data_IF_500992271100
#
_entry.id   IF_500992271100
#
_cell.length_a   1.000
_cell.length_b   1.000
_cell.length_c   1.000
_cell.angle_alpha   90.00
_cell.angle_beta   90.00
_cell.angle_gamma   90.00
#
_symmetry.space_group_name_H-M   'P 1'
#
loop_
_entity.id
_entity.type
_entity.pdbx_description
1 polymer ?
#
# COMPACT_ATOMS: atom_id res chain seq x y z
N UNK A 1 18.48 0.28 9.25
CA UNK A 1 18.63 0.08 7.77
C UNK A 1 18.17 1.00 6.97
N UNK A 2 17.23 1.64 6.79
CA UNK A 2 17.17 3.10 6.38
C UNK A 2 17.88 3.97 7.59
N UNK A 3 18.79 4.53 7.05
CA UNK A 3 19.60 6.51 7.49
C UNK A 3 18.98 7.56 7.12
N UNK A 4 17.89 8.08 8.20
CA UNK A 4 17.10 9.55 7.37
C UNK A 4 17.59 10.42 7.53
N UNK A 5 19.27 10.72 8.05
CA UNK A 5 20.00 11.67 8.21
C UNK A 5 20.94 12.15 6.87
N UNK A 6 21.10 10.83 6.27
CA UNK A 6 21.96 10.70 4.85
C UNK A 6 20.73 10.32 4.02
N UNK A 7 19.42 10.27 4.01
CA UNK A 7 18.86 9.25 2.98
C UNK A 7 19.39 8.91 2.42
N UNK A 8 20.27 7.58 3.21
CA UNK A 8 20.61 6.24 2.13
C UNK A 8 20.06 5.13 2.93
N UNK A 9 20.14 3.85 2.08
CA UNK A 9 19.96 2.35 2.65
C UNK A 9 21.48 1.95 3.65
N UNK A 10 21.64 2.09 4.83
CA UNK A 10 22.69 1.02 5.25
C UNK A 10 22.28 -0.44 5.28
N UNK A 11 22.69 -1.15 4.10
CA UNK A 11 22.33 -2.53 4.25
C UNK A 11 23.58 -3.19 4.80
N UNK A 12 23.35 -3.65 5.73
CA UNK A 12 24.15 -4.44 6.74
C UNK A 12 24.84 -5.48 5.71
N UNK A 13 25.96 -5.84 6.12
CA UNK A 13 27.27 -6.60 5.54
C UNK A 13 26.00 -8.05 5.07
N UNK A 14 25.25 -8.92 5.92
CA UNK A 14 25.08 -9.87 5.95
C UNK A 14 24.27 -9.72 5.04
N UNK A 15 23.24 -8.72 4.28
CA UNK A 15 22.50 -8.21 3.39
C UNK A 15 22.98 -7.45 1.94
N UNK A 16 23.98 -7.46 2.37
CA UNK A 16 24.64 -6.96 0.30
C UNK A 16 25.24 -7.92 -0.58
N UNK A 17 25.06 -9.21 0.20
CA UNK A 17 25.23 -10.68 -0.95
C UNK A 17 24.40 -11.62 -0.24
N UNK A 18 23.20 -11.38 -0.93
CA UNK A 18 21.84 -12.09 -0.77
C UNK A 18 22.05 -13.67 -1.28
N UNK A 19 22.81 -13.73 -2.62
CA UNK A 19 22.91 -14.92 -3.81
C UNK A 19 24.24 -15.44 -3.86
N UNK A 20 24.75 -15.40 -2.13
CA UNK A 20 26.27 -15.67 -2.07
C UNK A 20 27.53 -14.88 -2.54
N UNK A 21 29.37 -15.23 -2.58
CA UNK A 21 29.78 -14.71 -2.99
C UNK A 21 30.51 -15.55 -4.39
N UNK A 22 30.64 -15.46 -5.35
CA UNK A 22 30.72 -15.75 -6.59
C UNK A 22 32.32 -15.05 -6.55
N UNK A 23 33.21 -15.15 -5.85
CA UNK A 23 34.52 -14.66 -5.96
C UNK A 23 34.82 -15.12 -7.03
N UNK A 24 34.89 -15.00 -8.31
CA UNK A 24 35.76 -15.13 -9.02
C UNK A 24 35.92 -13.31 -9.81
N UNK A 25 36.97 -12.92 -9.29
CA UNK A 25 37.37 -11.56 -9.11
C UNK A 25 38.45 -11.54 -10.67
N UNK A 26 38.23 -12.60 -11.56
CA UNK A 26 39.12 -12.31 -12.61
C UNK A 26 37.61 -11.56 -13.46
N UNK A 27 36.35 -11.82 -13.73
CA UNK A 27 35.36 -11.73 -14.34
C UNK A 27 34.92 -10.04 -13.74
N UNK A 28 35.15 -9.04 -14.57
CA UNK A 28 34.38 -7.79 -13.98
C UNK A 28 33.01 -7.33 -14.82
N UNK A 29 31.91 -9.16 -14.04
CA UNK A 29 30.95 -8.88 -13.70
C UNK A 29 30.59 -8.05 -12.67
N UNK A 30 29.60 -6.59 -13.15
CA UNK A 30 29.27 -5.98 -12.16
C UNK A 30 28.16 -7.04 -11.23
N UNK A 31 28.56 -6.92 -9.72
CA UNK A 31 27.84 -7.24 -8.95
C UNK A 31 26.12 -6.54 -9.07
N UNK A 32 25.17 -8.19 -8.63
CA UNK A 32 23.68 -7.71 -8.95
C UNK A 32 23.54 -6.52 -7.71
N UNK A 33 22.75 -5.64 -7.82
CA UNK A 33 22.04 -4.67 -7.56
C UNK A 33 21.17 -5.39 -6.61
N UNK A 34 20.66 -5.30 -5.23
CA UNK A 34 19.89 -5.85 -4.21
C UNK A 34 18.66 -4.76 -4.40
N UNK A 35 17.53 -5.27 -4.18
CA UNK A 35 16.22 -4.40 -4.04
C UNK A 35 16.34 -2.88 -3.53
N UNK A 36 17.07 -3.09 -2.22
CA UNK A 36 17.07 -1.60 -1.53
C UNK A 36 18.47 -1.15 -1.95
N UNK A 37 19.12 -1.39 -2.63
CA UNK A 37 19.91 -0.54 -3.75
C UNK A 37 19.33 0.10 -4.18
N UNK A 38 18.25 -1.14 -5.68
CA UNK A 38 17.64 -0.68 -6.51
C UNK A 38 16.87 0.74 -6.08
N UNK A 39 16.16 0.70 -4.68
CA UNK A 39 15.32 1.20 -3.85
C UNK A 39 16.31 2.62 -3.96
N UNK A 40 17.58 3.11 -3.28
CA UNK A 40 18.03 4.08 -2.98
C UNK A 40 18.44 4.36 -4.06
N UNK A 41 18.39 3.80 -5.20
CA UNK A 41 19.08 4.38 -6.82
C UNK A 41 17.51 5.44 -7.38
N UNK A 42 16.65 4.61 -6.82
CA UNK A 42 15.06 5.62 -7.07
C UNK A 42 15.11 6.60 -6.29
N UNK A 43 15.33 6.73 -5.20
CA UNK A 43 15.49 8.04 -4.88
C UNK A 43 15.96 8.93 -4.54
N UNK A 44 17.79 8.56 -5.50
CA UNK A 44 18.16 9.72 -5.54
C UNK A 44 18.84 10.33 -7.60
N UNK A 45 18.21 8.87 -8.23
CA UNK A 45 18.28 9.76 -9.39
C UNK A 45 18.03 10.83 -9.84
N UNK A 46 18.34 11.29 -10.94
CA UNK A 46 18.20 12.82 -11.70
C UNK A 46 16.18 13.04 -11.68
N UNK A 47 16.26 11.89 -12.96
CA UNK A 47 15.16 11.54 -13.53
C UNK A 47 13.89 11.06 -12.50
N UNK A 48 13.97 10.73 -11.41
CA UNK A 48 13.03 10.18 -10.41
C UNK A 48 12.85 11.75 -9.49
N UNK A 49 13.84 12.40 -9.43
CA UNK A 49 13.74 13.95 -8.85
C UNK A 49 12.48 14.51 -9.66
N UNK A 50 12.74 15.08 -11.12
CA UNK A 50 11.91 15.53 -11.70
C UNK A 50 10.23 14.81 -11.73
N UNK A 51 10.47 13.41 -11.54
CA UNK A 51 9.16 13.10 -11.18
C UNK A 51 8.52 13.22 -9.84
N UNK A 52 9.41 13.76 -8.98
CA UNK A 52 9.14 14.04 -7.74
C UNK A 52 8.95 15.71 -7.41
N UNK A 53 9.02 16.21 -8.64
CA UNK A 53 8.92 17.88 -8.32
C UNK A 53 7.08 17.68 -9.46
N UNK A 54 7.37 16.76 -10.47
CA UNK A 54 5.52 16.90 -11.15
C UNK A 54 4.89 15.97 -10.15
N UNK A 55 5.00 15.55 -9.08
CA UNK A 55 4.23 14.79 -7.66
C UNK A 55 3.59 15.73 -7.30
N UNK A 56 5.13 16.76 -6.62
CA UNK A 56 4.60 17.86 -5.54
C UNK A 56 3.57 18.90 -6.31
N UNK A 57 3.49 19.61 -7.74
CA UNK A 57 2.48 20.22 -8.59
C UNK A 57 1.38 19.85 -8.56
N UNK A 58 1.54 18.57 -9.09
CA UNK A 58 -0.10 18.02 -8.97
C UNK A 58 -0.47 17.67 -7.73
N UNK A 59 -0.15 17.39 -6.60
CA UNK A 59 -0.91 17.18 -5.70
C UNK A 59 -0.87 18.57 -4.69
N UNK A 60 0.01 19.59 -4.99
CA UNK A 60 -0.42 21.20 -4.26
C UNK A 60 -1.89 21.64 -4.98
N UNK A 61 -1.72 21.64 -6.57
CA UNK A 61 -3.03 22.25 -7.31
C UNK A 61 -4.28 21.39 -6.83
N UNK A 62 -4.25 19.87 -7.03
CA UNK A 62 -5.16 19.44 -6.30
C UNK A 62 -5.68 19.67 -5.27
N UNK A 63 -5.24 19.97 -4.59
CA UNK A 63 -5.35 20.17 -2.72
C UNK A 63 -5.97 21.70 -2.64
N UNK A 64 -5.26 22.55 -3.48
CA UNK A 64 -5.72 23.69 -3.42
C UNK A 64 -7.41 24.00 -4.19
N UNK A 65 -7.45 22.91 -5.24
CA UNK A 65 -8.82 23.10 -5.54
C UNK A 65 -10.13 22.75 -4.62
N UNK A 66 -9.58 21.92 -3.49
CA UNK A 66 -10.57 21.01 -3.03
C UNK A 66 -11.54 22.08 -2.09
N UNK A 67 -10.65 23.26 -1.59
CA UNK A 67 -11.04 23.97 -0.61
C UNK A 67 -11.92 25.52 -1.25
N UNK A 68 -11.49 25.59 -2.56
CA UNK A 68 -12.24 26.62 -3.38
C UNK A 68 -13.40 26.87 -4.09
N UNK A 69 -14.14 27.84 -3.55
CA UNK A 69 -15.62 27.52 -4.57
C UNK A 69 -16.21 26.77 -6.20
N UNK A 70 -17.42 25.92 -5.82
CA UNK A 70 -17.49 24.75 -6.72
C UNK A 70 -17.84 25.83 -8.23
N UNK A 71 -17.98 27.20 -8.02
CA UNK A 71 -18.48 27.69 -9.40
C UNK A 71 -17.39 27.93 -10.25
N UNK A 72 -16.10 27.70 -9.16
CA UNK A 72 -14.34 28.50 -10.24
C UNK A 72 -14.60 27.39 -11.32
N UNK A 73 -15.72 26.88 -12.65
CA UNK A 73 -16.09 25.82 -13.36
C UNK A 73 -14.57 26.43 -14.88
N UNK A 74 -13.66 27.54 -14.25
CA UNK A 74 -12.80 27.76 -15.55
C UNK A 74 -11.71 27.59 -15.33
N UNK A 75 -11.09 26.49 -14.69
CA UNK A 75 -9.78 26.22 -14.08
C UNK A 75 -9.74 25.03 -14.79
N UNK A 76 -10.30 23.97 -15.73
CA UNK A 76 -10.28 22.90 -16.52
C UNK A 76 -9.30 22.13 -17.06
N UNK A 77 -8.97 23.42 -17.67
CA UNK A 77 -7.70 23.51 -19.10
C UNK A 77 -6.33 23.37 -18.83
N UNK A 78 -6.33 23.81 -17.41
CA UNK A 78 -5.07 23.62 -16.80
C UNK A 78 -4.80 23.00 -15.97
N UNK A 79 -5.33 21.22 -16.30
CA UNK A 79 -4.89 20.03 -15.28
C UNK A 79 -3.73 19.79 -15.91
N UNK A 80 -3.21 19.85 -14.82
CA UNK A 80 -1.13 19.12 -14.95
C UNK A 80 -1.50 17.91 -14.95
N UNK A 81 -0.45 17.30 -16.23
CA UNK A 81 -0.26 15.92 -16.44
C UNK A 81 -0.10 15.28 -15.59
N UNK A 82 -1.23 14.24 -15.02
CA UNK A 82 -0.63 13.21 -13.62
C UNK A 82 0.92 11.92 -14.10
N UNK A 83 1.69 12.39 -13.35
CA UNK A 83 2.94 11.97 -12.82
C UNK A 83 2.85 10.40 -13.61
N UNK A 84 3.80 10.01 -14.05
CA UNK A 84 3.78 8.65 -14.41
C UNK A 84 4.02 7.47 -13.81
N UNK A 85 4.27 7.45 -12.42
CA UNK A 85 4.07 6.77 -10.76
C UNK A 85 2.82 6.86 -10.27
N UNK A 86 2.16 8.10 -11.10
CA UNK A 86 0.42 7.50 -10.90
C UNK A 86 -0.53 6.78 -11.87
N UNK A 87 0.21 6.64 -13.08
CA UNK A 87 -0.80 6.10 -14.04
C UNK A 87 -0.22 4.46 -13.98
N UNK A 88 -1.20 3.36 -13.91
CA UNK A 88 -0.99 2.02 -14.14
C UNK A 88 -0.61 1.57 -15.38
N UNK A 89 0.36 0.64 -15.54
CA UNK A 89 0.97 0.16 -17.61
C UNK A 89 -0.31 -0.69 -17.66
N UNK A 90 -1.07 -0.42 -17.99
CA UNK A 90 -2.17 -1.51 -18.24
C UNK A 90 -2.03 -2.40 -19.82
N UNK A 91 -1.00 -1.28 -20.74
CA UNK A 91 -0.92 -1.81 -21.61
C UNK A 91 0.01 -2.94 -21.62
N UNK A 92 1.23 -2.87 -21.02
CA UNK A 92 2.12 -3.99 -20.71
C UNK A 92 1.10 -5.33 -20.37
N UNK A 93 0.38 -4.72 -19.43
CA UNK A 93 -0.22 -5.99 -18.82
C UNK A 93 -1.09 -6.61 -19.86
N UNK A 94 -2.07 -6.02 -20.26
CA UNK A 94 -2.90 -6.53 -21.63
C UNK A 94 -1.87 -7.26 -22.35
N UNK A 95 -0.33 -6.84 -23.08
CA UNK A 95 0.56 -7.52 -24.23
C UNK A 95 0.49 -8.73 -23.23
N UNK A 96 0.84 -8.92 -21.98
CA UNK A 96 1.15 -10.18 -21.25
C UNK A 96 -0.26 -11.43 -21.18
N UNK A 97 -1.43 -10.30 -21.00
CA UNK A 97 -2.40 -11.11 -20.96
C UNK A 97 -3.07 -11.79 -22.81
N UNK A 98 -2.37 -11.38 -23.43
CA UNK A 98 -2.55 -11.33 -25.10
C UNK A 98 -1.40 -12.63 -25.18
N UNK A 99 -0.43 -12.44 -24.34
CA UNK A 99 1.02 -13.62 -25.11
C UNK A 99 -0.11 -14.81 -24.41
N UNK A 100 -0.46 -14.88 -22.99
CA UNK A 100 -1.24 -16.06 -22.28
C UNK A 100 -2.26 -16.24 -23.21
N UNK A 101 -3.27 -16.09 -23.66
CA UNK A 101 -4.15 -16.40 -24.50
C UNK A 101 -4.14 -16.77 -26.23
N UNK A 102 -3.46 -16.17 -26.61
CA UNK A 102 -2.68 -16.80 -27.63
C UNK A 102 -1.97 -17.92 -28.03
N UNK A 103 -1.44 -18.38 -26.81
CA UNK A 103 -0.74 -19.88 -26.70
C UNK A 103 0.79 -19.77 -27.82
N UNK A 104 0.68 -18.78 -28.28
CA UNK A 104 2.19 -18.51 -29.49
C UNK A 104 3.38 -18.58 -28.70
N UNK A 105 3.64 -17.96 -26.86
CA UNK A 105 4.49 -18.76 -26.65
C UNK A 105 5.05 -19.48 -25.49
N UNK A 106 5.12 -20.87 -26.35
CA UNK A 106 5.73 -22.03 -25.58
C UNK A 106 6.21 -22.47 -24.56
N UNK A 107 6.87 -21.29 -23.66
CA UNK A 107 7.67 -21.14 -22.35
C UNK A 107 6.51 -21.03 -21.42
N UNK A 108 4.86 -20.25 -21.75
CA UNK A 108 4.20 -19.47 -20.75
C UNK A 108 2.56 -19.97 -21.22
N UNK A 109 2.06 -20.87 -21.02
CA UNK A 109 0.64 -21.27 -20.52
C UNK A 109 0.01 -20.60 -19.68
N UNK A 110 0.31 -20.07 -18.60
CA UNK A 110 -0.11 -19.76 -17.33
C UNK A 110 0.52 -18.73 -16.45
N UNK A 111 0.25 -18.04 -15.58
CA UNK A 111 0.98 -16.83 -14.72
C UNK A 111 1.57 -17.67 -13.93
N UNK A 112 2.96 -17.33 -13.44
CA UNK A 112 3.13 -18.54 -12.37
C UNK A 112 3.27 -17.89 -11.22
N UNK A 113 3.36 -18.96 -9.99
CA UNK A 113 2.75 -18.63 -9.14
C UNK A 113 4.42 -18.84 -7.94
N UNK A 114 3.90 -18.39 -6.51
CA UNK A 114 2.51 -17.51 -5.90
C UNK A 114 2.23 -16.33 -7.05
N UNK A 115 1.03 -15.69 -6.62
CA UNK A 115 0.69 -14.62 -6.91
C UNK A 115 0.93 -13.66 -5.47
N UNK A 116 2.11 -12.55 -5.56
CA UNK A 116 2.27 -11.04 -4.68
C UNK A 116 1.50 -10.10 -5.10
N UNK A 117 0.52 -9.68 -3.89
CA UNK A 117 0.44 -8.16 -3.93
C UNK A 117 1.24 -7.43 -3.28
N UNK A 118 2.08 -6.80 -4.24
CA UNK A 118 2.94 -5.55 -3.91
C UNK A 118 2.62 -4.43 -3.56
N UNK A 119 1.05 -3.82 -3.79
CA UNK A 119 0.77 -2.36 -3.74
C UNK A 119 0.20 -2.33 -2.15
N UNK A 120 0.86 -1.01 -2.04
CA UNK A 120 0.13 -0.34 -0.76
C UNK A 120 -0.78 -0.96 0.36
N UNK A 121 -1.09 -1.06 1.09
CA UNK A 121 -2.39 -1.19 1.66
C UNK A 121 -3.49 0.07 1.52
N UNK A 122 -4.77 -0.17 1.59
CA UNK A 122 -5.53 0.21 1.28
C UNK A 122 -6.18 0.87 -0.47
N UNK A 123 -5.61 0.25 -1.26
CA UNK A 123 -5.81 -0.05 -2.88
C UNK A 123 -6.43 -0.94 -3.77
N UNK A 124 -7.20 -1.70 -2.45
CA UNK A 124 -8.19 -2.90 -3.04
C UNK A 124 -7.91 -3.83 -2.83
N UNK A 125 -6.97 -4.64 -2.19
CA UNK A 125 -6.22 -5.45 -1.36
C UNK A 125 -7.51 -6.60 -1.45
N UNK A 126 -8.49 -6.44 -0.65
CA UNK A 126 -9.79 -7.21 -0.07
C UNK A 126 -10.46 -7.28 -1.76
N UNK A 127 -10.92 -6.84 -2.59
CA UNK A 127 -11.42 -7.06 -3.54
C UNK A 127 -10.47 -7.92 -4.84
N UNK A 128 -9.32 -7.97 -4.70
CA UNK A 128 -8.82 -8.38 -5.55
C UNK A 128 -8.51 -9.82 -4.50
N UNK A 129 -8.72 -10.09 -3.72
CA UNK A 129 -8.76 -11.75 -2.82
C UNK A 129 -10.27 -11.59 -2.93
N UNK A 130 -11.30 -11.12 -2.90
CA UNK A 130 -12.77 -11.39 -3.18
C UNK A 130 -12.49 -12.39 -4.64
N UNK A 131 -12.04 -11.30 -5.57
CA UNK A 131 -12.13 -11.60 -6.93
C UNK A 131 -11.72 -13.11 -7.21
N UNK A 132 -10.43 -13.71 -6.92
CA UNK A 132 -9.35 -14.36 -6.59
C UNK A 132 -9.78 -15.57 -6.14
N UNK A 133 -10.73 -15.47 -4.78
CA UNK A 133 -11.17 -16.98 -4.86
C UNK A 133 -12.65 -17.25 -5.33
N UNK A 134 -13.54 -15.84 -5.96
CA UNK A 134 -14.58 -16.30 -6.88
C UNK A 134 -13.92 -16.88 -7.91
N UNK A 135 -12.94 -16.85 -8.24
CA UNK A 135 -12.58 -17.75 -10.04
C UNK A 135 -12.01 -19.25 -9.28
N UNK A 136 -11.81 -19.54 -8.02
CA UNK A 136 -11.56 -20.27 -7.28
C UNK A 136 -10.30 -20.47 -7.64
N UNK A 137 -9.13 -19.59 -7.29
CA UNK A 137 -7.86 -19.34 -6.89
C UNK A 137 -7.68 -18.72 -5.06
N UNK A 138 -7.09 -20.00 -4.80
CA UNK A 138 -7.24 -19.76 -3.02
C UNK A 138 -6.24 -18.48 -2.98
N UNK A 139 -7.06 -17.33 -2.17
CA UNK A 139 -5.93 -16.15 -1.71
C UNK A 139 -6.38 -16.06 -0.24
N UNK A 140 -4.98 -15.23 -0.07
CA UNK A 140 -5.37 -14.91 1.77
C UNK A 140 -5.23 -13.17 1.53
N UNK A 141 -5.79 -12.56 1.69
CA UNK A 141 -5.90 -11.42 2.62
C UNK A 141 -5.48 -11.18 4.07
N UNK A 142 -5.04 -12.37 5.25
CA UNK A 142 -4.91 -12.17 6.02
C UNK A 142 -3.35 -11.77 6.37
N UNK A 143 -2.99 -10.75 7.01
CA UNK A 143 -1.72 -10.39 7.79
C UNK A 143 -1.14 -11.70 7.63
N UNK A 144 -0.03 -12.29 7.21
CA UNK A 144 1.27 -12.78 7.74
C UNK A 144 2.01 -12.63 8.53
N UNK A 145 2.19 -13.75 9.53
CA UNK A 145 2.25 -14.02 10.53
C UNK A 145 4.01 -13.38 10.48
N UNK A 146 4.59 -12.27 10.14
CA UNK A 146 5.58 -11.86 9.84
C UNK A 146 7.03 -11.91 10.82
N UNK A 147 6.34 -12.56 12.37
CA UNK A 147 7.24 -12.79 13.13
C UNK A 147 7.84 -14.20 13.04
N UNK A 148 7.36 -15.15 11.97
CA UNK A 148 7.83 -16.52 11.11
C UNK A 148 8.29 -16.05 10.58
N UNK A 149 8.13 -15.11 8.96
CA UNK A 149 8.97 -14.92 7.80
C UNK A 149 10.08 -14.40 8.68
N UNK A 150 10.33 -13.64 9.67
CA UNK A 150 11.48 -13.06 10.03
C UNK A 150 12.48 -13.98 10.94
N UNK A 151 11.79 -15.16 11.69
CA UNK A 151 12.51 -16.39 11.74
C UNK A 151 12.64 -17.00 10.97
N UNK A 152 12.55 -17.13 9.58
CA UNK A 152 12.34 -17.72 8.84
C UNK A 152 13.79 -17.53 7.89
N UNK A 153 14.02 -16.14 7.93
CA UNK A 153 15.05 -15.98 6.95
C UNK A 153 16.35 -15.95 7.59
N UNK A 154 16.31 -16.15 8.90
CA UNK A 154 17.14 -16.23 9.89
C UNK A 154 17.99 -17.66 10.19
N UNK A 155 16.60 -18.63 9.84
CA UNK A 155 17.28 -19.79 10.05
C UNK A 155 17.16 -20.71 9.03
N UNK A 156 17.39 -19.83 7.22
CA UNK A 156 17.42 -20.04 6.32
C UNK A 156 16.16 -21.27 5.61
N UNK A 157 15.35 -20.94 6.29
CA UNK A 157 13.93 -22.16 6.05
C UNK A 157 13.03 -21.17 5.26
N UNK A 158 12.57 -21.92 4.23
CA UNK A 158 11.81 -21.11 2.83
C UNK A 158 11.02 -20.40 3.86
N UNK A 159 10.44 -19.15 3.69
CA UNK A 159 9.41 -18.23 4.48
C UNK A 159 8.66 -18.86 4.11
N UNK A 160 7.62 -19.37 3.81
CA UNK A 160 6.38 -20.12 3.25
C UNK A 160 6.20 -21.88 3.31
N UNK A 161 7.55 -22.41 3.93
CA UNK A 161 7.05 -23.69 4.29
C UNK A 161 6.23 -23.85 5.36
N UNK A 162 4.81 -24.84 5.25
CA UNK A 162 4.27 -24.85 5.92
C UNK A 162 3.69 -26.31 6.08
N UNK A 163 3.97 -26.85 7.53
CA UNK A 163 4.26 -28.09 8.32
C UNK A 163 2.63 -28.51 7.88
N UNK A 164 1.88 -29.42 7.51
CA UNK A 164 1.16 -30.14 7.75
C UNK A 164 -0.45 -29.38 7.05
N UNK A 165 -1.00 -28.37 6.68
CA UNK A 165 -2.08 -28.10 6.22
C UNK A 165 -2.40 -27.86 4.62
N UNK A 166 -3.48 -28.66 4.23
CA UNK A 166 -3.39 -29.41 2.96
C UNK A 166 -4.11 -28.29 1.75
N UNK A 167 -4.14 -27.18 2.12
CA UNK A 167 -4.73 -26.04 1.41
C UNK A 167 -4.11 -24.68 1.07
N UNK A 168 -3.01 -24.07 1.22
CA UNK A 168 -1.53 -22.90 1.25
C UNK A 168 -2.97 -22.21 0.12
N UNK A 169 -2.95 -20.76 0.35
CA UNK A 169 -3.01 -19.61 -0.73
C UNK A 169 -1.84 -19.59 -1.81
N UNK A 170 -2.46 -19.83 -2.59
CA UNK A 170 -1.36 -19.43 -3.99
C UNK A 170 -1.18 -17.97 -4.13
N UNK A 171 -2.28 -17.25 -3.80
CA UNK A 171 -2.31 -15.47 -4.04
C UNK A 171 -2.04 -14.50 -2.45
N UNK A 172 -1.05 -14.05 -2.61
CA UNK A 172 -0.75 -13.43 -1.22
C UNK A 172 -1.01 -11.95 -1.18
N UNK A 173 -2.59 -11.17 -0.98
CA UNK A 173 -3.19 -10.12 -0.92
C UNK A 173 -2.64 -9.03 -0.26
N UNK A 174 -1.96 -9.25 1.08
CA UNK A 174 -1.46 -8.68 2.36
C UNK A 174 -0.52 -9.15 2.72
N UNK A 175 0.77 -8.45 2.06
CA UNK A 175 2.67 -8.59 2.06
C UNK A 175 2.55 -7.46 3.81
N UNK A 176 1.78 -6.49 4.07
CA UNK A 176 2.58 -5.61 5.20
C UNK A 176 1.66 -6.10 6.27
N UNK A 177 2.30 -5.21 7.43
CA UNK A 177 1.90 -5.60 8.64
C UNK A 177 2.03 -3.94 9.19
N UNK A 178 1.02 -3.65 10.16
CA UNK A 178 1.06 -2.16 10.47
C UNK A 178 0.48 -1.98 11.90
N UNK A 179 1.58 -2.76 12.39
CA UNK A 179 1.64 -2.92 14.02
C UNK A 179 3.09 -2.96 14.70
N UNK A 180 2.69 -2.02 15.81
CA UNK A 180 4.43 -1.64 16.30
C UNK A 180 5.03 -0.90 15.45
N UNK A 181 5.86 -1.42 14.65
CA UNK A 181 7.61 -0.97 14.18
C UNK A 181 6.80 -0.45 12.71
N UNK A 182 5.66 -1.59 11.88
CA UNK A 182 5.53 -1.29 10.79
C UNK A 182 6.43 -1.87 9.89
N UNK A 183 5.77 -3.36 8.77
CA UNK A 183 6.80 -3.82 8.07
C UNK A 183 5.99 -4.29 7.11
N UNK A 184 6.96 -3.76 5.97
CA UNK A 184 6.54 -3.82 4.09
C UNK A 184 7.45 -4.54 3.56
N UNK A 185 7.44 -6.09 3.59
CA UNK A 185 7.97 -7.37 2.91
C UNK A 185 7.98 -6.75 1.36
N UNK A 186 6.86 -6.07 0.78
CA UNK A 186 7.05 -5.62 -0.50
C UNK A 186 7.78 -4.78 -1.04
N UNK A 187 8.65 -4.20 0.14
CA UNK A 187 9.26 -2.83 0.19
C UNK A 187 10.93 -3.70 0.54
N UNK A 188 11.26 -4.32 1.87
CA UNK A 188 12.12 -5.06 2.25
C UNK A 188 12.46 -6.21 2.11
N UNK A 189 11.59 -7.03 1.68
CA UNK A 189 12.42 -8.26 1.36
C UNK A 189 12.13 -8.94 -0.01
N UNK A 190 12.32 -8.07 -1.05
CA UNK A 190 12.17 -8.50 -2.34
C UNK A 190 12.80 -9.63 -2.86
N UNK A 191 14.16 -9.33 -2.20
CA UNK A 191 14.95 -10.37 -2.59
C UNK A 191 15.19 -11.75 -1.76
N UNK A 192 14.96 -11.78 -0.89
CA UNK A 192 13.91 -12.98 -0.34
C UNK A 192 13.21 -13.98 -0.68
N UNK A 193 12.66 -12.98 -1.54
CA UNK A 193 11.01 -13.16 -2.35
C UNK A 193 11.59 -13.97 -3.54
N UNK A 194 12.39 -13.08 -4.29
CA UNK A 194 12.86 -13.59 -5.22
C UNK A 194 13.90 -15.20 -4.98
N UNK A 195 14.47 -15.00 -3.88
CA UNK A 195 15.53 -16.22 -3.93
C UNK A 195 14.29 -17.46 -3.77
N UNK A 196 13.73 -17.44 -3.32
CA UNK A 196 12.24 -18.53 -3.12
C UNK A 196 11.53 -18.28 -3.97
N UNK A 197 10.98 -17.19 -4.44
CA UNK A 197 9.87 -17.65 -5.64
C UNK A 197 10.32 -16.91 -7.08
N UNK A 198 11.29 -17.29 -7.06
CA UNK A 198 12.18 -16.46 -8.78
C UNK A 198 11.55 -16.22 -9.78
N UNK A 199 10.09 -17.13 -10.12
CA UNK A 199 9.35 -16.53 -11.01
C UNK A 199 7.96 -16.23 -10.86
N UNK A 200 7.60 -15.57 -8.99
CA UNK A 200 6.45 -15.40 -9.17
C UNK A 200 6.00 -14.18 -9.95
N UNK A 201 4.58 -13.92 -9.78
CA UNK A 201 3.84 -13.05 -10.16
C UNK A 201 3.66 -11.95 -9.18
N UNK A 202 4.46 -10.65 -9.67
CA UNK A 202 4.19 -9.81 -8.69
C UNK A 202 2.09 -8.63 -8.91
N UNK A 203 1.71 -8.38 -8.58
CA UNK A 203 0.27 -7.71 -8.72
C UNK A 203 0.43 -6.00 -7.97
N UNK A 204 0.39 -5.19 -8.93
CA UNK A 204 0.41 -3.81 -8.11
C UNK A 204 -0.82 -2.98 -8.71
N UNK A 205 -1.81 -2.61 -7.68
CA UNK A 205 -2.83 -2.15 -7.66
C UNK A 205 -3.09 -0.67 -7.65
N UNK A 206 -3.53 -0.19 -8.97
CA UNK A 206 -3.32 1.71 -8.48
C UNK A 206 -5.23 1.76 -8.10
N UNK A 207 -5.05 3.48 -7.53
CA UNK A 207 -5.99 3.84 -6.97
C UNK A 207 -5.84 5.22 -7.18
N UNK A 208 -6.34 6.23 -7.78
CA UNK A 208 -6.03 7.57 -7.50
C UNK A 208 -5.61 7.97 -6.39
N UNK A 209 -4.59 8.95 -6.91
CA UNK A 209 -3.70 9.03 -5.23
C UNK A 209 -4.18 9.78 -3.97
N UNK A 210 -5.25 10.82 -4.67
CA UNK A 210 -5.95 11.58 -3.43
C UNK A 210 -7.23 10.51 -2.65
N UNK A 211 -7.64 9.70 -3.54
CA UNK A 211 -9.08 8.49 -2.90
C UNK A 211 -7.41 7.76 -1.92
N UNK A 212 -6.34 6.92 -2.03
CA UNK A 212 -5.33 6.33 -1.52
C UNK A 212 -4.93 7.01 -0.02
N UNK A 213 -4.81 8.53 -0.21
CA UNK A 213 -4.32 9.11 1.00
C UNK A 213 -5.60 9.84 1.76
N UNK A 214 -6.86 10.18 1.03
CA UNK A 214 -7.76 10.18 2.13
C UNK A 214 -8.12 8.89 2.87
N UNK A 215 -8.09 7.49 2.03
CA UNK A 215 -8.34 5.93 2.37
C UNK A 215 -7.01 6.10 3.47
N UNK A 216 -6.25 6.09 3.88
CA UNK A 216 -5.15 5.86 5.04
C UNK A 216 -5.36 6.51 5.62
N UNK A 217 -5.18 8.13 5.64
CA UNK A 217 -6.17 9.39 6.76
C UNK A 217 -7.10 8.73 7.42
N UNK A 218 -8.13 8.10 6.93
CA UNK A 218 -9.40 8.05 7.67
C UNK A 218 -9.21 6.37 8.11
N UNK A 219 -8.81 5.32 7.83
CA UNK A 219 -8.77 3.83 8.51
C UNK A 219 -7.73 3.66 9.02
N UNK A 220 -8.34 3.78 10.91
CA UNK A 220 -7.57 3.71 12.13
C UNK A 220 -6.64 4.74 12.25
N UNK A 221 -6.06 6.01 11.57
CA UNK A 221 -5.43 6.96 11.40
C UNK A 221 -4.11 5.99 11.20
N UNK A 222 -4.31 5.74 9.79
CA UNK A 222 -2.91 4.77 9.47
C UNK A 222 -2.26 5.43 8.98
N UNK A 223 -2.66 7.19 8.73
CA UNK A 223 -1.35 7.98 7.74
C UNK A 223 -0.89 8.50 9.44
N UNK A 224 -1.01 8.48 10.39
CA UNK A 224 -0.58 8.91 11.67
C UNK A 224 0.50 7.86 12.09
N UNK A 225 0.02 6.51 11.94
CA UNK A 225 1.07 5.26 12.42
C UNK A 225 2.12 5.19 11.56
N UNK A 226 1.77 5.01 9.97
CA UNK A 226 3.00 5.73 9.07
C UNK A 226 3.31 7.00 9.38
N UNK A 227 3.63 7.95 10.42
CA UNK A 227 4.42 8.25 10.78
C UNK A 227 5.12 7.97 11.91
N UNK A 228 4.69 7.47 12.78
CA UNK A 228 5.15 6.88 13.86
C UNK A 228 6.16 5.25 13.53
N UNK A 229 5.84 4.75 12.77
CA UNK A 229 6.73 3.51 12.16
C UNK A 229 8.41 4.25 11.48
N UNK A 230 9.11 3.46 12.48
CA UNK A 230 10.25 4.01 12.66
C UNK A 230 11.14 3.48 11.44
N UNK A 231 11.77 3.66 10.35
CA UNK A 231 12.66 3.02 9.30
C UNK A 231 11.56 2.28 8.17
N UNK A 232 10.94 3.01 8.03
CA UNK A 232 10.27 2.67 6.58
C UNK A 232 10.46 3.14 5.65
N UNK A 233 11.12 2.36 4.81
CA UNK A 233 12.13 2.97 3.69
C UNK A 233 11.59 3.20 2.53
N UNK A 234 12.00 4.60 1.41
CA UNK A 234 11.46 5.01 0.99
C UNK A 234 10.88 6.56 1.18
N UNK A 235 10.24 6.12 2.94
CA UNK A 235 9.17 7.37 3.67
C UNK A 235 10.25 8.54 3.98
N UNK A 236 10.58 9.73 3.17
CA UNK A 236 11.33 10.56 3.48
C UNK A 236 10.53 12.03 4.51
N UNK A 237 11.49 11.89 5.71
CA UNK A 237 10.47 12.68 7.27
C UNK A 237 11.47 13.79 7.56
N UNK A 238 11.20 14.84 7.67
CA UNK A 238 12.32 16.05 7.80
C UNK A 238 13.12 15.38 9.38
N UNK A 239 14.03 16.43 10.12
CA UNK A 239 15.02 15.80 10.91
C UNK A 239 13.94 15.84 12.33
N UNK A 240 13.19 17.07 12.10
CA UNK A 240 11.96 17.76 13.73
C UNK A 240 10.74 16.17 13.30
N UNK A 241 10.52 15.64 12.18
CA UNK A 241 9.59 15.22 12.22
C UNK A 241 9.83 13.72 12.93
N UNK A 242 11.17 13.24 12.45
CA UNK A 242 11.17 12.14 13.20
C UNK A 242 11.95 12.08 15.13
N UNK A 243 12.13 13.06 15.12
CA UNK A 243 12.25 13.78 16.93
C UNK A 243 10.79 13.27 17.60
N UNK A 244 10.13 14.23 16.74
CA UNK A 244 8.81 14.11 17.40
C UNK A 244 8.20 12.87 17.34
N UNK A 245 8.18 12.26 16.10
CA UNK A 245 7.55 11.06 16.23
C UNK A 245 8.10 9.65 17.04
N UNK A 246 9.55 9.93 16.95
CA UNK A 246 10.65 8.97 18.31
C UNK A 246 9.47 9.52 19.32
N UNK A 247 9.48 10.58 20.43
CA UNK A 247 8.94 10.67 21.73
C UNK A 247 7.04 10.21 21.22
N UNK A 248 6.79 10.48 20.74
CA UNK A 248 4.86 10.25 20.75
C UNK A 248 4.83 8.94 20.24
N UNK A 249 5.73 8.17 19.88
CA UNK A 249 5.84 6.67 19.76
C UNK A 249 6.59 6.20 21.22
N UNK A 250 7.04 6.37 21.41
CA UNK A 250 8.00 6.12 22.89
C UNK A 250 6.52 6.29 23.87
N UNK A 251 5.70 7.57 23.93
CA UNK A 251 4.57 7.65 24.37
C UNK A 251 3.86 6.56 24.42
N UNK A 252 2.97 6.33 23.29
CA UNK A 252 2.44 5.44 22.65
C UNK A 252 2.49 4.21 23.27
N UNK A 253 3.79 3.43 23.14
CA UNK A 253 3.67 2.25 23.55
C UNK A 253 4.23 2.17 25.25
N UNK A 254 4.50 3.07 25.82
CA UNK A 254 4.61 3.08 27.88
C UNK A 254 3.38 3.25 27.84
N UNK A 255 2.32 3.75 27.25
CA UNK A 255 0.56 3.73 27.17
C UNK A 255 0.03 2.50 26.69
N UNK A 256 0.19 1.82 25.87
CA UNK A 256 -0.31 0.67 25.92
C UNK A 256 0.79 -0.71 27.00
N UNK A 257 1.76 -0.44 27.23
CA UNK A 257 2.40 -1.22 28.31
C UNK A 257 2.14 -1.19 29.56
N UNK A 258 1.31 0.12 29.57
CA UNK A 258 0.74 0.23 31.21
C UNK A 258 -0.94 -0.21 31.09
N UNK A 259 -1.42 -0.18 29.63
CA UNK A 259 -2.90 -0.56 30.06
C UNK A 259 -2.56 -1.98 29.88
N UNK A 260 -1.41 -3.15 29.47
CA UNK A 260 -1.32 -4.20 29.75
C UNK A 260 -1.05 -5.11 31.25
N UNK A 261 -0.51 -3.70 31.92
CA UNK A 261 0.41 -4.34 33.18
C UNK A 261 -1.34 -4.14 34.21
N UNK A 262 -1.85 -2.81 33.89
CA UNK A 262 -3.11 -2.68 34.41
C UNK A 262 -3.99 -3.97 34.57
N UNK A 263 -3.86 -4.78 33.95
CA UNK A 263 -5.02 -6.03 33.57
C UNK A 263 -3.82 -7.80 33.42
N UNK A 264 -3.23 -7.86 34.61
CA UNK A 264 -2.64 -8.85 34.59
C UNK A 264 -3.29 -10.08 34.74
N UNK A 265 -4.42 -10.13 35.05
CA UNK A 265 -5.25 -11.47 35.82
C UNK A 265 -6.72 -11.79 34.36
N UNK A 266 -6.58 -11.11 33.82
CA UNK A 266 -7.71 -10.86 32.54
C UNK A 266 -7.01 -11.90 31.95
N UNK A 267 -8.01 -12.68 31.70
CA UNK A 267 -7.72 -13.90 30.35
C UNK A 267 -8.04 -13.56 28.85
N UNK A 268 -7.71 -14.02 28.30
CA UNK A 268 -7.68 -13.80 26.91
C UNK A 268 -9.08 -13.08 26.29
N UNK A 269 -9.90 -13.87 26.50
CA UNK A 269 -11.67 -13.39 26.56
C UNK A 269 -12.39 -12.26 27.16
N UNK A 270 -11.59 -11.84 28.50
CA UNK A 270 -11.89 -10.44 29.18
C UNK A 270 -10.83 -9.37 28.69
N UNK A 271 -9.77 -9.89 27.87
CA UNK A 271 -9.10 -8.69 27.12
C UNK A 271 -9.32 -8.30 25.72
N UNK A 272 -10.02 -9.33 25.23
CA UNK A 272 -11.28 -9.41 24.12
C UNK A 272 -12.47 -8.23 24.14
N UNK A 273 -13.05 -8.93 24.83
CA UNK A 273 -14.58 -8.20 25.59
C UNK A 273 -14.13 -6.75 25.69
N UNK A 274 -12.91 -6.16 26.71
CA UNK A 274 -12.65 -4.86 27.19
C UNK A 274 -12.27 -4.30 25.81
N UNK A 275 -11.63 -4.59 25.18
CA UNK A 275 -10.73 -4.19 23.74
C UNK A 275 -12.09 -3.69 22.47
N UNK A 276 -13.09 -4.80 23.00
CA UNK A 276 -14.46 -4.76 22.07
C UNK A 276 -15.81 -3.67 22.61
N UNK A 277 -15.45 -3.54 24.10
CA UNK A 277 -16.25 -2.19 24.27
C UNK A 277 -15.21 -1.32 24.20
N UNK A 278 -13.77 -1.06 24.60
CA UNK A 278 -13.12 0.57 24.13
C UNK A 278 -13.67 0.71 22.44
N UNK A 279 -13.82 -0.13 21.75
CA UNK A 279 -14.07 -0.25 20.42
C UNK A 279 -15.43 0.40 19.98
N UNK A 280 -16.06 -0.17 20.94
CA UNK A 280 -17.78 -0.27 20.68
C UNK A 280 -18.19 1.79 21.04
N UNK A 281 -17.47 1.89 22.52
CA UNK A 281 -17.26 3.17 23.19
C UNK A 281 -16.54 4.05 21.79
N UNK A 282 -15.57 3.94 21.29
CA UNK A 282 -15.14 4.96 19.92
C UNK A 282 -15.77 5.03 18.90
N UNK A 283 -16.90 3.83 18.89
CA UNK A 283 -17.82 4.39 17.56
C UNK A 283 -18.71 5.08 17.94
N UNK A 284 -19.40 4.67 19.09
CA UNK A 284 -20.32 6.00 19.74
C UNK A 284 -20.01 7.48 19.44
N UNK A 285 -18.91 7.35 20.13
CA UNK A 285 -18.02 8.65 20.19
C UNK A 285 -18.16 9.57 18.61
N UNK A 286 -17.31 8.58 17.83
CA UNK A 286 -17.42 8.87 16.53
C UNK A 286 -19.05 9.37 16.02
N UNK A 287 -19.61 8.31 16.05
CA UNK A 287 -21.23 8.71 15.42
C UNK A 287 -21.78 10.45 16.40
N UNK A 288 -21.72 10.10 17.24
CA UNK A 288 -21.94 11.41 18.12
C UNK A 288 -21.03 12.61 17.53
N UNK A 289 -20.12 12.93 17.40
CA UNK A 289 -18.86 14.16 16.58
C UNK A 289 -19.25 13.80 15.14
N UNK A 290 -19.85 13.30 14.46
CA UNK A 290 -20.49 13.27 13.14
C UNK A 290 -22.08 14.11 13.06
N UNK A 291 -22.37 13.40 14.31
CA UNK A 291 -24.26 13.97 14.16
C UNK A 291 -23.52 15.46 14.92
N UNK A 292 -22.72 15.96 16.00
CA UNK A 292 -22.34 17.28 15.76
C UNK A 292 -22.47 18.04 14.76
N UNK A 293 -21.15 17.37 13.86
CA UNK A 293 -20.45 18.04 12.85
C UNK A 293 -21.80 18.40 11.78
N UNK A 294 -23.60 17.53 11.76
CA UNK A 294 -24.31 17.62 10.66
C UNK A 294 -25.29 18.45 11.52
N UNK A 295 -25.24 18.66 12.80
CA UNK A 295 -25.82 19.67 13.29
C UNK A 295 -25.61 21.16 13.30
N UNK A 296 -24.19 21.46 13.48
CA UNK A 296 -23.43 22.43 13.42
C UNK A 296 -23.19 22.70 11.52
N UNK A 297 -23.68 21.93 11.00
CA UNK A 297 -23.52 22.42 8.94
C UNK A 297 -25.21 22.84 8.61
N UNK A 298 -25.88 22.49 9.74
CA UNK A 298 -27.57 22.49 10.03
C UNK A 298 -27.80 24.06 10.51
N UNK A 299 -26.96 24.21 11.24
CA UNK A 299 -27.41 25.50 11.95
C UNK A 299 -26.37 27.02 11.10
N UNK A 300 -25.37 26.43 10.42
CA UNK A 300 -24.57 27.30 9.80
C UNK A 300 -25.57 27.82 8.19
N UNK A 301 -26.18 26.80 7.61
CA UNK A 301 -27.29 26.47 7.07
C UNK A 301 -28.18 27.95 7.26
N UNK A 302 -29.07 27.56 8.37
CA UNK A 302 -29.68 28.63 8.99
C UNK A 302 -29.15 30.09 9.32
N UNK A 303 -28.01 30.30 8.91
CA UNK A 303 -27.98 31.48 9.53
C UNK A 303 -27.96 32.30 10.92
N UNK A 304 -27.33 31.31 11.52
CA UNK A 304 -27.51 31.66 13.50
C UNK A 304 -26.06 31.71 13.44
N UNK A 305 -25.55 32.67 13.16
CA UNK A 305 -23.83 33.80 13.63
C UNK A 305 -24.50 33.96 14.91
N UNK A 306 -23.90 33.04 15.70
CA UNK A 306 -23.50 33.57 16.98
C UNK A 306 -21.97 33.46 17.43
N UNK A 307 -21.37 34.63 17.27
CA UNK A 307 -20.23 34.63 17.97
C UNK A 307 -19.24 34.14 19.13
N UNK A 308 -19.28 32.92 19.33
CA UNK A 308 -18.18 32.80 20.57
C UNK A 308 -16.86 33.11 20.70
N UNK A 309 -16.65 34.13 21.43
CA UNK A 309 -15.08 33.81 21.44
C UNK A 309 -14.32 33.26 22.50
N UNK A 310 -14.10 32.06 22.53
CA UNK A 310 -13.51 30.95 23.34
C UNK A 310 -11.83 31.67 23.36
N UNK A 311 -11.37 32.09 23.97
CA UNK A 311 -10.34 32.87 25.00
C UNK A 311 -9.93 31.76 25.36
N UNK A 312 -8.99 30.37 25.07
CA UNK A 312 -8.58 29.45 25.50
C UNK A 312 -7.36 29.34 25.71
N UNK A 313 -6.53 29.93 26.74
CA UNK A 313 -5.03 29.91 27.19
C UNK A 313 -4.81 28.49 27.03
N UNK A 314 -3.87 28.03 26.67
CA UNK A 314 -3.28 26.67 26.15
C UNK A 314 -1.80 27.28 26.41
N UNK A 315 -1.37 27.43 27.71
CA UNK A 315 0.60 27.42 27.50
C UNK A 315 1.01 25.88 28.10
N UNK A 316 0.09 24.70 27.41
CA UNK A 316 0.86 23.40 27.06
C UNK A 316 1.76 23.58 26.17
N UNK A 317 2.97 22.82 26.93
CA UNK A 317 4.47 22.75 25.78
C UNK A 317 3.61 22.09 25.12
N UNK A 318 3.52 22.57 23.56
CA UNK A 318 3.70 22.16 22.60
C UNK A 318 4.89 20.81 21.70
N UNK A 319 4.35 19.42 22.34
CA UNK A 319 4.71 18.45 21.86
C UNK A 319 3.79 17.92 20.88
N UNK A 320 3.27 18.82 19.92
CA UNK A 320 2.73 18.99 18.92
C UNK A 320 3.42 17.78 17.44
N UNK A 321 2.74 16.61 17.48
CA UNK A 321 2.78 15.69 16.64
C UNK A 321 2.82 16.20 15.62
N UNK A 322 4.09 16.22 14.37
CA UNK A 322 3.99 16.48 12.79
C UNK A 322 3.53 15.50 12.33
N UNK A 323 2.05 15.47 11.30
CA UNK A 323 1.81 14.43 10.72
C UNK A 323 2.55 14.67 9.18
N UNK A 324 2.30 13.52 8.70
CA UNK A 324 3.16 13.62 7.17
C UNK A 324 2.23 14.46 6.67
N UNK A 325 2.69 15.07 5.30
CA UNK A 325 2.55 15.99 4.95
C UNK A 325 1.58 15.30 3.59
N UNK A 326 0.70 15.62 2.83
CA UNK A 326 0.16 14.71 1.41
C UNK A 326 1.32 14.64 0.57
N UNK A 327 1.95 15.38 0.35
CA UNK A 327 3.35 15.16 -0.82
C UNK A 327 4.08 14.40 -0.50
N UNK A 328 4.43 13.99 0.85
CA UNK A 328 5.60 13.02 1.89
C UNK A 328 4.77 11.87 0.77
N UNK A 329 3.38 11.58 1.12
CA UNK A 329 2.57 10.06 1.05
C UNK A 329 2.82 10.08 -0.36
N UNK A 330 2.32 10.72 -1.10
CA UNK A 330 2.34 10.89 -2.57
C UNK A 330 3.95 10.43 -3.56
N UNK A 331 4.80 11.40 -2.80
CA UNK A 331 6.56 10.92 -2.93
C UNK A 331 6.55 9.29 -2.99
N UNK A 332 6.40 9.09 -1.25
CA UNK A 332 6.56 7.51 -1.18
C UNK A 332 5.72 6.74 -1.56
N UNK A 333 4.38 6.77 -2.02
CA UNK A 333 3.81 5.80 -3.34
C UNK A 333 4.69 6.59 -4.37
N UNK A 334 4.57 7.71 -4.93
CA UNK A 334 5.49 6.85 -6.29
C UNK A 334 7.19 6.50 -6.33
N UNK A 335 8.11 6.42 -5.70
CA UNK A 335 8.85 6.32 -5.34
C UNK A 335 8.98 4.57 -5.39
N UNK A 336 7.68 3.90 -4.64
CA UNK A 336 7.57 2.44 -4.28
C UNK A 336 6.91 1.79 -5.83
N UNK A 337 6.15 2.80 -6.48
CA UNK A 337 6.14 2.13 -7.55
C UNK A 337 7.25 2.38 -8.57
N UNK A 338 8.15 3.51 -8.67
CA UNK A 338 9.17 3.04 -9.33
C UNK A 338 10.60 1.64 -9.00
N UNK A 339 10.33 1.70 -8.03
CA UNK A 339 11.03 0.47 -7.16
C UNK A 339 10.46 -0.15 -7.88
N UNK A 340 9.29 -1.04 -7.58
CA UNK A 340 8.69 -2.06 -8.24
C UNK A 340 8.80 -2.28 -9.68
N UNK A 341 9.07 -1.46 -10.59
CA UNK A 341 9.56 -1.43 -12.02
C UNK A 341 10.87 -1.59 -12.17
N UNK A 342 11.17 -0.86 -12.10
CA UNK A 342 12.75 -0.88 -12.10
C UNK A 342 13.25 -2.38 -11.49
N UNK A 343 12.66 -2.84 -10.41
CA UNK A 343 13.16 -4.38 -9.76
C UNK A 343 12.90 -5.15 -10.85
N UNK A 344 11.78 -5.45 -11.00
CA UNK A 344 11.09 -6.34 -12.23
C UNK A 344 11.56 -6.14 -13.64
N UNK A 345 11.90 -4.50 -13.97
CA UNK A 345 13.15 -4.48 -15.49
C UNK A 345 14.36 -5.51 -15.39
N UNK A 346 14.73 -4.68 -14.30
CA UNK A 346 16.23 -5.22 -13.89
C UNK A 346 16.50 -6.62 -14.68
N UNK A 347 17.43 -6.93 -15.48
CA UNK A 347 18.14 -7.80 -15.83
C UNK A 347 18.06 -9.37 -14.97
N UNK A 348 18.32 -8.94 -13.68
CA UNK A 348 18.41 -9.71 -12.64
C UNK A 348 16.92 -10.47 -11.86
N UNK A 349 15.45 -9.82 -12.07
CA UNK A 349 14.47 -9.96 -11.86
C UNK A 349 13.73 -10.18 -12.62
N UNK A 350 13.77 -9.94 -13.68
CA UNK A 350 13.22 -9.90 -15.34
C UNK A 350 12.29 -11.70 -15.14
N UNK A 351 12.77 -12.45 -14.25
CA UNK A 351 11.95 -13.86 -14.19
C UNK A 351 10.62 -13.48 -13.54
N UNK A 352 10.39 -12.96 -12.55
CA UNK A 352 9.25 -11.91 -11.79
C UNK A 352 8.44 -11.63 -13.57
N UNK A 353 6.97 -11.94 -13.56
CA UNK A 353 5.99 -11.35 -14.07
C UNK A 353 5.60 -9.86 -12.98
N UNK A 354 5.04 -8.57 -13.91
CA UNK A 354 4.55 -7.47 -13.27
C UNK A 354 3.14 -7.15 -14.03
N UNK A 355 2.68 -7.34 -12.62
CA UNK A 355 0.31 -6.76 -13.48
C UNK A 355 0.02 -5.57 -12.67
N UNK A 356 -0.18 -4.62 -13.67
CA UNK A 356 -0.66 -3.42 -12.95
C UNK A 356 -2.27 -3.13 -13.31
N UNK A 357 -2.89 -3.00 -12.46
CA UNK A 357 -4.17 -3.23 -12.18
C UNK A 357 -4.93 -1.58 -11.92
N UNK A 358 -5.73 -0.99 -13.09
CA UNK A 358 -6.30 0.00 -12.89
C UNK A 358 -7.85 -0.23 -11.80
N UNK A 359 -7.93 -0.25 -10.68
CA UNK A 359 -9.30 -0.81 -9.94
C UNK A 359 -10.22 0.35 -9.98
N UNK A 360 -9.95 1.43 -10.66
CA UNK A 360 -11.05 2.34 -10.82
C UNK A 360 -11.58 2.37 -12.37
N UNK A 361 -10.99 1.86 -13.39
CA UNK A 361 -11.40 1.23 -14.65
C UNK A 361 -12.05 0.01 -14.74
N UNK A 362 -13.48 -0.40 -14.24
CA UNK A 362 -13.68 -1.39 -13.31
C UNK A 362 -14.11 -2.27 -15.17
N UNK A 363 -13.97 -1.95 -15.78
CA UNK A 363 -14.65 -2.61 -17.31
C UNK A 363 -13.34 -3.17 -17.66
N UNK A 364 -12.41 -2.28 -17.94
CA UNK A 364 -11.06 -2.80 -18.29
C UNK A 364 -10.28 -3.64 -17.57
N UNK A 365 -10.36 -3.29 -16.44
CA UNK A 365 -9.35 -4.55 -14.84
C UNK A 365 -10.62 -6.04 -14.85
N UNK A 366 -11.67 -5.77 -15.02
CA UNK A 366 -12.64 -7.13 -15.17
C UNK A 366 -12.42 -7.69 -16.47
N UNK A 367 -11.86 -7.15 -17.56
CA UNK A 367 -11.77 -8.31 -18.84
C UNK A 367 -10.52 -8.59 -18.57
N UNK A 368 -9.33 -8.36 -18.25
CA UNK A 368 -8.57 -8.00 -18.30
C UNK A 368 -7.71 -9.13 -16.71
N UNK A 369 -8.09 -9.22 -15.69
CA UNK A 369 -8.25 -10.17 -14.89
C UNK A 369 -9.06 -11.29 -15.66
N UNK A 370 -9.91 -11.39 -16.32
CA UNK A 370 -10.71 -12.22 -16.91
C UNK A 370 -9.74 -13.08 -17.66
N UNK A 371 -9.23 -12.46 -18.59
CA UNK A 371 -8.20 -12.57 -19.37
C UNK A 371 -6.74 -14.05 -19.02
N UNK A 372 -6.06 -12.75 -17.50
CA UNK A 372 -5.16 -13.51 -17.12
C UNK A 372 -5.51 -14.51 -16.24
N UNK A 373 -6.88 -15.06 -15.84
CA UNK A 373 -6.61 -16.34 -14.53
C UNK A 373 -7.98 -16.99 -15.29
N UNK A 374 -8.84 -16.88 -16.06
CA UNK A 374 -9.73 -17.56 -16.28
C UNK A 374 -9.55 -18.35 -17.66
N UNK A 375 -8.33 -19.11 -18.05
CA UNK A 375 -7.79 -19.61 -19.38
C UNK A 375 -9.23 -19.95 -20.33
N UNK A 376 -8.69 -20.23 -21.24
CA UNK A 376 -9.99 -20.57 -22.24
C UNK A 376 -10.39 -22.39 -22.09
N UNK A 377 -8.72 -22.79 -21.62
CA UNK A 377 -9.16 -24.42 -21.25
C UNK A 377 -9.67 -25.02 -20.19
N UNK A 378 -10.45 -23.94 -19.57
CA UNK A 378 -11.39 -24.34 -18.46
C UNK A 378 -12.91 -24.08 -18.69
N UNK A 379 -12.99 -23.61 -19.71
CA UNK A 379 -14.52 -23.23 -20.51
C UNK A 379 -15.46 -24.63 -20.27
N UNK A 380 -15.09 -25.84 -19.74
CA UNK A 380 -15.67 -27.09 -20.30
C UNK A 380 -16.84 -27.02 -19.05
N UNK A 381 -16.83 -26.73 -17.73
CA UNK A 381 -17.10 -26.33 -16.54
C UNK A 381 -18.12 -25.33 -16.73
N UNK A 382 -19.82 -25.21 -16.92
CA UNK A 382 -21.08 -24.48 -16.72
C UNK A 382 -21.05 -23.28 -16.84
N UNK A 383 -22.12 -22.99 -17.33
CA UNK A 383 -21.94 -20.71 -17.54
C UNK A 383 -22.02 -19.88 -16.48
N UNK A 384 -20.92 -19.87 -16.00
CA UNK A 384 -20.29 -19.17 -14.61
C UNK A 384 -20.11 -17.59 -15.46
N UNK A 385 -20.55 -16.61 -15.57
CA UNK A 385 -20.45 -15.67 -15.58
C UNK A 385 -19.29 -14.63 -14.57
N UNK A 386 -18.24 -15.33 -14.75
CA UNK A 386 -16.78 -14.57 -14.36
C UNK A 386 -16.41 -13.18 -13.71
N UNK A 387 -17.60 -12.48 -15.29
CA UNK A 387 -17.15 -11.08 -15.05
C UNK A 387 -17.90 -10.36 -14.20
N UNK A 388 -19.41 -11.11 -13.49
CA UNK A 388 -19.30 -11.06 -12.13
C UNK A 388 -18.65 -10.68 -10.83
N UNK A 389 -17.52 -12.16 -10.72
CA UNK A 389 -16.34 -11.62 -9.93
C UNK A 389 -15.58 -10.51 -9.71
N UNK A 390 -15.60 -9.90 -10.54
CA UNK A 390 -15.49 -8.63 -10.44
C UNK A 390 -16.28 -7.26 -10.05
N UNK A 391 -16.41 -6.25 -9.27
CA UNK A 391 -17.52 -5.58 -9.65
C UNK A 391 -18.12 -4.96 -8.15
N UNK A 392 -18.57 -6.01 -7.55
CA UNK A 392 -19.76 -6.46 -6.81
C UNK A 392 -19.78 -5.64 -4.98
N UNK A 393 -18.20 -5.29 -4.76
CA UNK A 393 -17.74 -4.88 -3.49
C UNK A 393 -17.09 -3.68 -3.73
N UNK A 394 -17.25 -2.75 -4.34
CA UNK A 394 -16.29 -1.58 -4.21
C UNK A 394 -17.67 -0.52 -3.63
N UNK A 395 -18.11 -0.83 -2.03
CA UNK A 395 -18.83 -0.27 -1.36
C UNK A 395 -18.83 1.11 -1.67
N UNK A 396 -17.95 2.31 -2.03
CA UNK A 396 -17.81 3.63 -2.14
C UNK A 396 -18.83 4.41 -3.71
N UNK A 397 -19.23 3.27 -4.25
CA UNK A 397 -20.09 3.55 -5.51
C UNK A 397 -21.25 4.58 -5.02
N UNK A 398 -21.57 4.25 -4.06
CA UNK A 398 -23.08 4.84 -3.57
C UNK A 398 -22.40 6.48 -2.71
N UNK A 399 -21.24 6.98 -3.03
CA UNK A 399 -21.43 8.06 -3.07
C UNK A 399 -21.15 9.25 -4.08
N UNK A 400 -20.70 8.34 -5.29
CA UNK A 400 -20.40 8.87 -6.65
C UNK A 400 -21.68 9.64 -7.33
N UNK A 401 -22.77 9.74 -7.10
CA UNK A 401 -23.89 10.08 -7.72
C UNK A 401 -23.89 11.77 -8.00
N UNK A 402 -22.44 12.35 -8.30
CA UNK A 402 -22.54 13.57 -8.65
C UNK A 402 -21.51 14.29 -9.46
N UNK A 403 -20.83 13.27 -9.77
CA UNK A 403 -19.52 13.22 -10.84
C UNK A 403 -19.85 12.84 -12.30
N UNK A 404 -20.01 13.37 -13.41
CA UNK A 404 -21.22 12.62 -14.65
C UNK A 404 -19.82 12.70 -15.02
N UNK A 405 -19.49 10.52 -15.17
CA UNK A 405 -18.67 10.16 -16.64
C UNK A 405 -19.44 10.33 -17.55
N UNK A 406 -19.26 11.51 -18.47
CA UNK A 406 -19.36 11.74 -19.84
C UNK A 406 -18.20 11.86 -20.41
N UNK A 407 -17.62 10.94 -20.95
CA UNK A 407 -16.44 10.81 -22.00
C UNK A 407 -17.27 9.52 -22.77
#
# INVERSE_FOLDING_TARGET
MWNHTTNTIQIPDNYKYPFGRTVDDTTKERRKKTSLEILENVLHKKENQQENRQVNDYITNIMMDSSTNPNNKLKKDLLLPIPNCFKPNTKQTRKIANELLDGSNTRRSSLSYPLFNVGFPKVGSTALNDYLNCIGIKSSHKQLKISKIMNRTKSQQPLFVQRGIQHDPIAIMQLDYNLRNGFFPQIQLLDELHEEYPNSTFILNFRPIQDWIRSTTNWYQMKYRFGLMTNIPGLIMSDEQRIQNNIERDRYYTQLEQEEEEHPQLNNRQRQEKRQEKRAKGRKRKEMNSNNIRTRRLQQLEGINEKKDDHYNNNSTNNQYIPLSNIQMARWWCNHIQHIRDYTSSNHYSSHILIELDLYNTTETSQLLYDLFVSPRNVNNNNKDYHSCWGHKNINRNNKRIINDKE
#
